data_IF_337785880252
#
_entry.id   IF_337785880252
#
_cell.length_a   1.000
_cell.length_b   1.000
_cell.length_c   1.000
_cell.angle_alpha   90.00
_cell.angle_beta   90.00
_cell.angle_gamma   90.00
#
_symmetry.space_group_name_H-M   'P 1'
#
loop_
_entity.id
_entity.type
_entity.pdbx_description
1 polymer ?
#
# COMPACT_ATOMS: atom_id res chain seq x y z
N UNK A 1 -4.69 1.74 8.69
CA UNK A 1 -4.83 2.81 8.38
C UNK A 1 -6.18 3.53 8.78
N UNK A 2 -7.30 2.70 9.41
CA UNK A 2 -8.60 3.62 9.85
C UNK A 2 -8.36 4.76 11.15
N UNK A 3 -7.38 3.81 11.92
CA UNK A 3 -6.97 4.77 13.42
C UNK A 3 -5.52 5.82 12.73
N UNK A 4 -5.55 5.94 11.32
CA UNK A 4 -4.65 6.86 11.20
C UNK A 4 -5.13 7.92 10.95
N UNK A 5 -6.62 7.66 10.11
CA UNK A 5 -7.53 8.67 9.79
C UNK A 5 -8.05 9.05 11.13
N UNK A 6 -8.29 8.59 12.05
CA UNK A 6 -8.92 8.84 13.54
C UNK A 6 -8.01 10.00 13.82
N UNK A 7 -6.61 9.82 13.45
CA UNK A 7 -5.34 10.54 14.00
C UNK A 7 -5.32 12.17 13.14
N UNK A 8 -6.09 12.33 12.37
CA UNK A 8 -6.07 13.26 11.75
C UNK A 8 -5.21 13.10 9.92
N UNK A 9 -4.15 11.78 10.10
CA UNK A 9 -3.92 11.66 8.82
C UNK A 9 -4.88 11.14 7.74
N UNK A 10 -5.24 12.11 6.59
CA UNK A 10 -5.88 12.07 5.73
C UNK A 10 -5.90 11.34 4.39
N UNK A 11 -4.39 11.76 4.01
CA UNK A 11 -4.11 10.93 2.64
C UNK A 11 -4.24 9.71 3.05
N UNK A 12 -4.95 8.70 2.22
CA UNK A 12 -4.82 7.42 2.03
C UNK A 12 -3.48 6.68 2.01
N UNK A 13 -2.76 7.10 1.06
CA UNK A 13 -1.26 6.57 1.07
C UNK A 13 -0.67 7.25 2.37
N UNK A 14 -0.91 8.43 3.26
CA UNK A 14 -0.38 8.37 4.43
C UNK A 14 -0.56 6.95 5.85
N UNK A 15 -1.81 7.06 5.42
CA UNK A 15 -2.67 6.20 6.22
C UNK A 15 -2.55 4.81 6.06
N UNK A 16 -1.86 4.85 4.92
CA UNK A 16 -1.42 3.05 4.62
C UNK A 16 -0.30 2.83 4.88
N UNK A 17 0.78 3.82 4.74
CA UNK A 17 1.96 3.60 5.48
C UNK A 17 2.35 3.74 6.64
N UNK A 18 1.20 4.64 7.67
CA UNK A 18 0.90 4.46 8.85
C UNK A 18 0.62 3.03 9.80
N UNK A 19 -0.34 2.35 9.10
CA UNK A 19 -1.12 0.80 8.89
C UNK A 19 0.43 0.23 8.48
N UNK A 20 1.11 -0.13 7.60
CA UNK A 20 1.94 -0.76 7.40
C UNK A 20 3.30 -0.82 8.63
N UNK A 21 3.86 0.49 8.82
CA UNK A 21 4.09 0.69 10.50
C UNK A 21 4.01 -0.09 11.76
N UNK A 22 2.56 0.56 11.72
CA UNK A 22 1.99 0.20 13.00
C UNK A 22 2.06 -1.71 12.99
N UNK A 23 1.59 -2.02 11.87
CA UNK A 23 1.52 -3.95 11.66
C UNK A 23 3.04 -4.45 12.23
N UNK A 24 4.30 -3.88 11.16
CA UNK A 24 5.60 -4.07 11.54
C UNK A 24 6.05 -4.34 13.01
N UNK A 25 5.65 -2.86 13.26
CA UNK A 25 6.19 -2.94 14.96
C UNK A 25 5.25 -4.00 16.10
N UNK A 26 3.91 -4.60 15.52
CA UNK A 26 2.98 -5.54 16.49
C UNK A 26 3.96 -6.57 16.68
N UNK A 27 3.97 -6.87 18.55
CA UNK A 27 4.67 -8.98 18.36
C UNK A 27 3.93 -9.71 17.68
N UNK A 28 2.66 -10.02 17.18
CA UNK A 28 2.26 -11.04 16.87
C UNK A 28 2.81 -10.90 15.07
N UNK A 29 3.10 -12.23 14.44
CA UNK A 29 3.51 -12.46 13.11
C UNK A 29 2.54 -11.94 12.34
N UNK A 30 1.42 -12.33 12.68
CA UNK A 30 0.04 -12.43 11.54
C UNK A 30 0.04 -10.51 11.23
N UNK A 31 -0.25 -9.85 12.41
CA UNK A 31 -0.15 -8.63 11.78
C UNK A 31 1.23 -7.71 10.82
N UNK A 32 2.09 -8.55 11.73
CA UNK A 32 3.41 -8.14 10.77
C UNK A 32 3.43 -8.93 9.27
N UNK A 33 3.17 -9.90 9.20
CA UNK A 33 2.76 -10.57 7.57
C UNK A 33 1.81 -9.63 6.89
N UNK A 34 0.75 -9.40 7.64
CA UNK A 34 -0.25 -8.67 6.57
C UNK A 34 -0.29 -6.96 6.66
N UNK A 35 0.45 -6.46 7.47
CA UNK A 35 1.59 -5.03 7.06
C UNK A 35 2.35 -5.02 5.69
N UNK A 36 3.26 -6.33 6.07
CA UNK A 36 4.40 -6.33 4.90
C UNK A 36 3.29 -6.65 3.51
N UNK A 37 2.54 -7.86 3.53
CA UNK A 37 2.23 -7.98 2.18
C UNK A 37 1.22 -6.69 1.51
N UNK A 38 0.58 -5.95 2.82
CA UNK A 38 0.16 -4.87 2.15
C UNK A 38 1.15 -3.56 1.66
N UNK A 39 2.24 -3.34 2.04
CA UNK A 39 3.75 -2.58 1.54
C UNK A 39 3.84 -3.29 0.25
N UNK A 40 4.03 -4.90 0.08
CA UNK A 40 4.38 -5.46 -0.99
C UNK A 40 3.16 -4.98 -2.46
N UNK A 41 2.11 -5.41 -2.11
CA UNK A 41 1.25 -5.03 -3.31
C UNK A 41 1.09 -3.18 -3.75
N UNK A 42 1.38 -2.36 -2.89
CA UNK A 42 0.84 -0.93 -3.39
C UNK A 42 2.75 -1.21 -3.73
N UNK A 43 3.57 -1.22 -3.70
CA UNK A 43 5.21 -1.49 -4.27
C UNK A 43 5.01 -2.31 -5.58
N UNK A 44 4.13 -3.47 -5.74
CA UNK A 44 4.11 -3.99 -6.76
C UNK A 44 2.94 -3.44 -8.00
N UNK A 45 2.20 -2.97 -7.46
CA UNK A 45 1.25 -1.77 -8.03
C UNK A 45 1.97 -0.96 -8.80
N UNK A 46 3.18 -0.19 -7.71
CA UNK A 46 3.88 1.25 -8.60
C UNK A 46 5.06 0.75 -9.10
N UNK A 47 5.42 -0.72 -9.17
CA UNK A 47 6.32 -1.59 -9.99
C UNK A 47 5.72 -1.47 -11.52
N UNK A 48 4.66 -2.12 -11.45
CA UNK A 48 4.36 -2.75 -13.04
C UNK A 48 3.71 -0.88 -13.92
N UNK A 49 3.34 -0.24 -13.02
CA UNK A 49 3.12 1.37 -13.76
C UNK A 49 4.87 1.66 -14.30
N UNK A 50 5.60 1.12 -13.27
CA UNK A 50 6.86 1.67 -13.33
C UNK A 50 7.87 1.02 -14.65
N UNK A 51 8.30 -0.42 -14.61
CA UNK A 51 8.68 -1.26 -15.25
C UNK A 51 8.10 -2.41 -15.21
N UNK A 52 7.18 -2.99 -16.18
CA UNK A 52 6.70 -4.63 -15.81
C UNK A 52 7.57 -5.44 -16.22
N UNK A 53 8.53 -5.37 -16.53
CA UNK A 53 9.81 -6.79 -16.82
C UNK A 53 10.12 -6.46 -15.13
N UNK A 54 10.76 -5.48 -14.96
CA UNK A 54 11.32 -5.55 -13.01
C UNK A 54 9.36 -6.19 -12.11
N UNK A 55 8.64 -6.05 -12.80
CA UNK A 55 7.66 -6.51 -12.00
C UNK A 55 7.38 -8.00 -12.14
N UNK A 56 7.83 -8.53 -13.80
CA UNK A 56 7.26 -10.12 -13.63
C UNK A 56 8.78 -10.87 -13.00
N UNK A 57 9.58 -10.38 -12.79
CA UNK A 57 11.26 -10.98 -12.36
C UNK A 57 10.84 -10.76 -10.79
N UNK A 58 10.40 -9.76 -9.97
CA UNK A 58 9.99 -10.23 -8.84
C UNK A 58 8.94 -10.64 -8.34
N UNK A 59 7.76 -11.01 -9.35
CA UNK A 59 6.59 -12.00 -9.15
C UNK A 59 7.14 -13.01 -9.28
N UNK A 60 7.77 -13.69 -10.27
CA UNK A 60 8.47 -14.73 -9.93
C UNK A 60 9.07 -15.68 -8.89
N UNK A 61 9.75 -14.53 -7.77
CA UNK A 61 10.59 -14.88 -6.53
C UNK A 61 9.44 -15.32 -5.64
N UNK A 62 7.59 -15.10 -5.55
CA UNK A 62 7.13 -15.24 -4.67
C UNK A 62 6.65 -16.62 -4.50
N UNK A 63 6.96 -16.79 -3.14
CA UNK A 63 6.36 -18.63 -2.42
C UNK A 63 5.01 -18.99 -2.48
N UNK A 64 4.99 -20.32 -2.64
CA UNK A 64 3.65 -20.71 -2.87
C UNK A 64 2.57 -20.43 -1.89
N UNK A 65 3.38 -19.91 -0.48
CA UNK A 65 2.19 -19.90 0.31
C UNK A 65 1.84 -18.64 -0.16
N UNK A 66 2.67 -17.15 -0.26
CA UNK A 66 2.62 -16.39 -0.75
C UNK A 66 1.55 -16.34 -1.78
N UNK A 67 1.70 -17.24 -2.83
CA UNK A 67 0.64 -17.14 -4.06
C UNK A 67 -0.54 -17.87 -3.17
N UNK A 68 -0.86 -18.47 -2.63
CA UNK A 68 -2.28 -18.77 -2.28
C UNK A 68 -2.86 -18.08 -1.48
N UNK A 69 -2.13 -17.26 -0.41
CA UNK A 69 -2.75 -16.43 0.07
C UNK A 69 -3.44 -15.08 -0.76
N UNK A 70 -2.52 -14.65 -1.51
CA UNK A 70 -3.18 -13.26 -2.54
C UNK A 70 -4.17 -14.30 -3.79
N UNK A 71 -4.37 -15.57 -3.42
CA UNK A 71 -5.23 -15.85 -4.34
C UNK A 71 -6.70 -16.33 -3.50
N UNK A 72 -6.46 -16.58 -2.20
CA UNK A 72 -7.72 -16.61 -1.02
C UNK A 72 -7.87 -15.18 -1.17
N UNK A 73 -7.19 -14.59 -0.61
CA UNK A 73 -7.85 -12.40 -1.02
C UNK A 73 -8.37 -12.28 -1.79
N UNK A 74 -7.99 -12.40 -3.15
CA UNK A 74 -8.70 -12.24 -4.30
C UNK A 74 -10.41 -12.63 -4.51
N UNK A 75 -10.23 -13.95 -4.28
CA UNK A 75 -11.53 -14.90 -4.19
C UNK A 75 -12.61 -14.33 -3.01
N UNK A 76 -12.02 -14.09 -1.90
CA UNK A 76 -12.50 -13.30 -1.01
C UNK A 76 -13.28 -12.01 -1.10
N UNK A 77 -12.70 -10.87 -1.80
CA UNK A 77 -13.16 -10.25 -2.20
C UNK A 77 -13.87 -9.83 -3.65
N UNK A 78 -13.50 -10.76 -4.34
CA UNK A 78 -14.53 -11.10 -5.61
C UNK A 78 -15.81 -11.34 -5.49
N UNK A 79 -16.52 -11.83 -4.04
CA UNK A 79 -18.07 -12.15 -3.95
C UNK A 79 -17.99 -11.13 -3.33
N UNK A 80 -17.85 -9.76 -2.96
CA UNK A 80 -18.34 -8.39 -2.26
C UNK A 80 -18.52 -7.46 -4.06
N UNK A 81 -17.72 -8.29 -5.10
CA UNK A 81 -17.84 -7.16 -6.10
C UNK A 81 -19.62 -7.46 -6.55
N UNK A 82 -19.92 -5.89 -6.60
CA UNK A 82 -21.47 -5.55 -6.57
C UNK A 82 -21.83 -4.00 -6.24
N UNK A 83 -22.76 -3.74 -6.09
CA UNK A 83 -23.41 -2.75 -5.92
C UNK A 83 -23.01 -1.52 -4.97
N UNK A 84 -22.30 -2.53 -3.63
CA UNK A 84 -21.67 -1.98 -2.54
C UNK A 84 -20.43 -0.75 -2.97
N UNK A 85 -19.59 -1.40 -3.89
CA UNK A 85 -18.65 -0.53 -4.23
C UNK A 85 -18.23 0.71 -4.28
N UNK A 86 -19.95 1.53 -4.66
CA UNK A 86 -20.11 2.62 -5.08
C UNK A 86 -20.13 3.63 -4.00
N UNK A 87 -20.19 2.89 -2.80
CA UNK A 87 -20.58 3.67 -1.94
C UNK A 87 -19.29 4.18 -0.83
N UNK A 88 -18.21 3.60 -0.63
CA UNK A 88 -17.30 3.56 0.13
C UNK A 88 -16.22 4.79 -0.59
N UNK A 89 -16.03 5.06 -2.08
CA UNK A 89 -14.99 5.81 -2.26
C UNK A 89 -15.46 7.25 -3.00
N UNK A 90 -15.13 8.10 -2.42
CA UNK A 90 -14.87 9.31 -3.06
C UNK A 90 -15.76 10.29 -2.25
N UNK A 91 -16.18 10.81 -1.05
CA UNK A 91 -16.48 12.10 -0.62
C UNK A 91 -15.02 13.19 0.21
N UNK A 92 -14.45 12.49 0.20
CA UNK A 92 -13.16 13.41 1.21
C UNK A 92 -11.60 13.55 0.13
N UNK A 93 -11.45 12.15 -0.59
CA UNK A 93 -10.02 12.31 -1.09
C UNK A 93 -9.57 13.38 -2.30
N UNK A 94 -11.04 13.40 -3.01
CA UNK A 94 -10.99 14.99 -4.30
C UNK A 94 -10.67 16.40 -3.59
N UNK A 95 -11.31 16.53 -2.28
CA UNK A 95 -11.64 17.47 -2.22
C UNK A 95 -9.84 18.00 -0.89
N UNK A 96 -9.67 17.48 -0.74
CA UNK A 96 -8.07 17.50 -0.23
C UNK A 96 -7.07 17.47 -1.27
N UNK A 97 -7.35 16.68 -2.64
CA UNK A 97 -6.07 16.73 -3.65
C UNK A 97 -6.36 17.96 -4.46
N UNK A 98 -7.61 18.56 -4.81
CA UNK A 98 -7.83 19.62 -5.46
C UNK A 98 -7.08 20.86 -4.09
N UNK A 99 -7.27 20.97 -3.32
CA UNK A 99 -6.58 22.27 -2.41
C UNK A 99 -5.34 21.93 -1.97
N UNK A 100 -4.12 21.14 -2.09
CA UNK A 100 -2.79 21.22 -1.70
C UNK A 100 -2.15 20.10 -2.38
N UNK A 101 -1.13 20.94 -3.03
CA UNK A 101 0.49 19.97 -3.13
C UNK A 101 0.45 19.00 -4.36
N UNK A 102 1.31 20.14 -5.44
CA UNK A 102 1.89 19.48 -6.62
C UNK A 102 2.96 18.17 -5.93
N UNK A 103 2.62 16.93 -6.26
CA UNK A 103 3.73 16.05 -5.91
C UNK A 103 4.39 16.36 -7.67
N UNK A 104 6.03 16.09 -6.73
CA UNK A 104 7.06 16.45 -7.87
C UNK A 104 6.87 15.71 -9.17
N UNK A 105 7.46 15.62 -10.04
CA UNK A 105 7.31 14.78 -11.42
C UNK A 105 7.51 13.74 -11.51
N UNK A 106 7.83 13.17 -10.31
CA UNK A 106 7.42 11.18 -10.43
C UNK A 106 7.48 11.01 -9.09
N UNK A 107 6.05 10.73 -8.37
CA UNK A 107 5.83 9.97 -7.16
C UNK A 107 5.24 8.81 -8.09
N UNK A 108 4.99 7.57 -6.79
CA UNK A 108 4.89 6.22 -7.29
C UNK A 108 3.82 6.34 -6.47
N UNK A 109 3.46 6.76 -5.42
CA UNK A 109 2.10 7.22 -4.81
C UNK A 109 3.16 7.41 -3.31
N UNK A 110 2.24 8.00 -2.36
CA UNK A 110 3.22 8.78 -1.16
C UNK A 110 3.67 7.56 0.16
N UNK A 111 2.77 6.23 -0.18
CA UNK A 111 3.01 5.24 1.18
C UNK A 111 4.42 4.96 0.38
N UNK A 112 4.59 3.92 -0.92
CA UNK A 112 5.78 3.93 -1.49
C UNK A 112 7.12 4.70 -1.33
N UNK A 113 6.29 5.87 -1.76
CA UNK A 113 7.94 6.91 -1.95
C UNK A 113 8.78 7.32 -0.13
N UNK A 114 7.50 7.28 1.22
CA UNK A 114 8.06 6.65 2.47
C UNK A 114 8.58 5.50 3.13
N UNK A 115 8.06 4.35 1.93
CA UNK A 115 8.84 3.47 1.91
C UNK A 115 10.33 3.32 1.46
N UNK A 116 10.41 4.01 0.26
CA UNK A 116 11.81 4.13 -0.23
C UNK A 116 12.34 5.43 0.87
N UNK A 117 12.27 5.77 1.43
CA UNK A 117 12.72 6.81 2.15
C UNK A 117 13.24 6.39 3.78
N UNK A 118 12.24 5.30 3.95
CA UNK A 118 12.97 4.30 5.33
C UNK A 118 13.74 3.51 4.81
N UNK A 119 13.75 3.15 3.64
CA UNK A 119 14.93 1.93 2.96
C UNK A 119 16.49 2.52 2.81
N UNK A 120 16.29 4.04 2.20
CA UNK A 120 17.63 4.62 2.22
C UNK A 120 18.18 5.24 3.25
N UNK A 121 17.21 5.35 4.33
CA UNK A 121 17.46 6.00 5.73
C UNK A 121 18.25 4.65 6.38
N UNK A 122 17.78 3.71 6.26
CA UNK A 122 18.28 2.31 7.30
C UNK A 122 19.73 2.21 6.49
N UNK A 123 19.96 2.24 5.03
CA UNK A 123 21.27 1.90 4.24
C UNK A 123 22.40 3.22 4.73
N UNK A 124 21.92 4.00 5.20
CA UNK A 124 22.77 5.14 5.34
C UNK A 124 22.90 6.52 4.68
N UNK A 125 22.16 6.21 3.16
CA UNK A 125 21.95 7.05 2.05
C UNK A 125 21.25 8.19 2.61
N UNK A 126 21.54 9.45 2.46
CA UNK A 126 20.67 10.63 2.62
C UNK A 126 19.02 10.39 1.80
#
# INVERSE_FOLDING_TARGET
>A
HEMAHQRGFAREDEANYLGYLACTLHPDADFQYSGTVSALLNTMNALYRADIESYKAVRKEYCDGLNRDLKDWREYWAQFEGPVERVSSNVNDSYLKANRQQDGVQSYGRMVDLLLAEFRKAQGEP
#
